data_IF_330291711178
#
_entry.id   IF_330291711178
#
_cell.length_a   1.000
_cell.length_b   1.000
_cell.length_c   1.000
_cell.angle_alpha   90.00
_cell.angle_beta   90.00
_cell.angle_gamma   90.00
#
_symmetry.space_group_name_H-M   'P 1'
#
loop_
_entity.id
_entity.type
_entity.pdbx_description
1 polymer ?
#
# COMPACT_ATOMS: atom_id res chain seq x y z
N UNK A 1 24.36 -72.35 -10.45
CA UNK A 1 22.40 -71.63 -10.62
C UNK A 1 21.55 -70.49 -9.57
N UNK A 2 21.65 -70.51 -8.23
CA UNK A 2 20.92 -69.76 -6.85
C UNK A 2 21.55 -68.27 -7.42
N UNK A 3 22.49 -67.90 -7.22
CA UNK A 3 23.50 -66.61 -7.66
C UNK A 3 22.67 -66.26 -9.23
N UNK A 4 22.59 -66.60 -10.00
CA UNK A 4 21.92 -65.97 -11.56
C UNK A 4 20.56 -65.81 -11.38
N UNK A 5 20.05 -66.45 -9.82
CA UNK A 5 18.01 -66.10 -9.72
C UNK A 5 18.40 -64.73 -9.10
N UNK A 6 19.18 -64.89 -8.18
CA UNK A 6 19.39 -63.52 -7.15
C UNK A 6 19.82 -62.32 -7.80
N UNK A 7 20.82 -62.47 -8.73
CA UNK A 7 21.02 -61.40 -9.76
C UNK A 7 19.92 -60.94 -10.30
N UNK A 8 19.38 -61.71 -10.95
CA UNK A 8 18.20 -61.66 -11.82
C UNK A 8 16.98 -61.06 -11.31
N UNK A 9 16.56 -61.03 -10.27
CA UNK A 9 15.31 -60.52 -9.26
C UNK A 9 15.94 -59.08 -8.57
N UNK A 10 17.27 -58.57 -8.47
CA UNK A 10 17.77 -57.39 -8.06
C UNK A 10 17.80 -56.41 -9.24
N UNK A 11 17.93 -57.22 -10.54
CA UNK A 11 18.10 -56.63 -11.57
C UNK A 11 16.71 -56.01 -12.34
N UNK A 12 15.62 -56.98 -11.72
CA UNK A 12 14.19 -56.72 -12.34
C UNK A 12 13.48 -55.60 -11.04
N UNK A 13 13.93 -55.59 -9.77
CA UNK A 13 13.70 -54.96 -9.33
C UNK A 13 13.79 -53.00 -9.05
N UNK A 14 15.09 -53.56 -9.31
CA UNK A 14 15.92 -51.96 -9.35
C UNK A 14 15.04 -51.41 -10.78
N UNK A 15 14.79 -52.06 -12.14
CA UNK A 15 14.24 -51.68 -13.37
C UNK A 15 13.05 -51.25 -12.93
N UNK A 16 12.44 -51.68 -12.69
CA UNK A 16 10.73 -51.14 -11.66
C UNK A 16 10.83 -50.10 -10.95
N UNK A 17 11.83 -49.72 -9.95
CA UNK A 17 11.51 -48.65 -8.80
C UNK A 17 11.91 -47.31 -10.17
N UNK A 18 13.20 -47.88 -10.95
CA UNK A 18 13.81 -46.89 -12.06
C UNK A 18 12.37 -46.28 -12.87
N UNK A 19 11.43 -47.06 -13.18
CA UNK A 19 10.58 -46.93 -14.07
C UNK A 19 9.01 -46.16 -13.36
N UNK A 20 9.23 -46.63 -11.88
CA UNK A 20 8.18 -45.65 -10.96
C UNK A 20 8.75 -44.24 -10.94
N UNK A 21 10.46 -43.85 -10.73
CA UNK A 21 10.82 -42.81 -10.69
C UNK A 21 10.61 -42.10 -11.65
N UNK A 22 10.87 -42.71 -12.58
CA UNK A 22 10.59 -41.45 -14.14
C UNK A 22 9.20 -41.24 -14.55
N UNK A 23 8.48 -41.88 -14.05
CA UNK A 23 6.92 -41.51 -14.15
C UNK A 23 6.78 -40.63 -13.53
N UNK A 24 7.19 -40.49 -11.74
CA UNK A 24 6.79 -39.49 -11.13
C UNK A 24 7.24 -38.25 -11.83
N UNK A 25 8.77 -38.28 -11.81
CA UNK A 25 9.06 -37.35 -12.56
C UNK A 25 8.25 -36.47 -13.78
N UNK A 26 8.00 -37.61 -14.93
CA UNK A 26 7.28 -36.97 -15.49
C UNK A 26 6.03 -35.96 -15.17
N UNK A 27 5.48 -36.72 -13.78
CA UNK A 27 4.06 -36.17 -13.76
C UNK A 27 4.40 -34.60 -12.78
N UNK A 28 5.62 -34.78 -12.21
CA UNK A 28 5.99 -33.21 -11.96
C UNK A 28 6.36 -32.18 -12.70
N UNK A 29 7.07 -32.92 -14.03
CA UNK A 29 7.27 -31.94 -15.08
C UNK A 29 5.84 -30.97 -15.14
N UNK A 30 5.15 -32.27 -16.08
CA UNK A 30 3.77 -31.69 -16.37
C UNK A 30 2.99 -30.43 -14.97
N UNK A 31 3.23 -31.04 -13.88
CA UNK A 31 2.58 -30.21 -12.83
C UNK A 31 3.27 -28.51 -12.70
N UNK A 32 4.48 -29.10 -13.00
CA UNK A 32 5.14 -27.49 -12.76
C UNK A 32 4.77 -26.52 -14.16
N UNK A 33 4.91 -27.32 -15.44
CA UNK A 33 4.11 -26.72 -16.63
C UNK A 33 2.94 -25.83 -16.29
N UNK A 34 1.77 -26.41 -15.92
CA UNK A 34 0.60 -26.48 -15.73
C UNK A 34 0.67 -25.21 -14.97
N UNK A 35 1.21 -25.38 -13.47
CA UNK A 35 1.42 -24.13 -12.42
C UNK A 35 2.15 -22.62 -12.98
N UNK A 36 3.09 -23.12 -14.19
CA UNK A 36 3.88 -22.11 -14.94
C UNK A 36 2.50 -21.30 -15.97
N UNK A 37 1.60 -21.67 -16.38
CA UNK A 37 1.11 -20.94 -17.41
C UNK A 37 -0.37 -20.46 -16.41
N UNK A 38 -0.65 -20.88 -15.39
CA UNK A 38 -1.42 -20.50 -14.36
C UNK A 38 -1.24 -19.02 -13.92
N UNK A 39 0.41 -18.82 -13.14
CA UNK A 39 1.23 -18.37 -13.12
C UNK A 39 1.27 -16.80 -14.05
N UNK A 40 1.27 -17.35 -15.35
CA UNK A 40 1.58 -16.63 -16.50
C UNK A 40 0.15 -15.46 -16.80
N UNK A 41 -1.18 -15.86 -16.73
CA UNK A 41 -2.33 -16.18 -16.52
C UNK A 41 -2.33 -14.98 -15.64
N UNK A 42 -2.26 -15.35 -13.85
CA UNK A 42 -2.88 -14.37 -12.98
C UNK A 42 -1.92 -13.08 -13.12
N UNK A 43 -0.76 -13.18 -13.63
CA UNK A 43 -0.23 -11.89 -13.68
C UNK A 43 -0.23 -10.71 -14.77
N UNK A 44 -1.12 -11.30 -15.81
CA UNK A 44 -1.61 -10.90 -16.66
C UNK A 44 -2.88 -9.94 -16.47
N UNK A 45 -3.69 -10.83 -15.80
CA UNK A 45 -5.00 -10.47 -14.76
C UNK A 45 -4.63 -9.39 -13.86
N UNK A 46 -3.46 -9.75 -12.73
CA UNK A 46 -3.10 -8.91 -12.06
C UNK A 46 -2.76 -7.09 -12.71
N UNK A 47 -2.34 -7.17 -13.58
CA UNK A 47 -1.99 -6.09 -14.51
C UNK A 47 -3.39 -5.64 -15.15
N UNK A 48 -4.16 -6.22 -15.78
CA UNK A 48 -5.41 -5.94 -15.88
C UNK A 48 -5.92 -5.36 -15.09
N UNK A 49 -5.94 -5.95 -13.84
CA UNK A 49 -6.94 -5.10 -12.62
C UNK A 49 -6.25 -4.04 -11.98
N UNK A 50 -4.82 -3.89 -12.08
CA UNK A 50 -4.21 -2.74 -11.44
C UNK A 50 -4.46 -1.51 -12.71
N UNK A 51 -4.72 -2.02 -14.25
CA UNK A 51 -4.70 -0.98 -14.76
C UNK A 51 -6.80 -0.11 -14.67
N UNK A 52 -7.67 -0.99 -14.43
CA UNK A 52 -8.50 -0.34 -14.22
C UNK A 52 -9.05 0.11 -13.01
N UNK A 53 -8.04 -0.40 -11.99
CA UNK A 53 -7.96 0.38 -10.46
C UNK A 53 -7.28 2.11 -10.70
N UNK A 54 -6.24 1.90 -11.61
CA UNK A 54 -6.13 3.69 -12.11
C UNK A 54 -6.79 4.49 -13.03
N UNK A 55 -7.58 3.96 -13.66
CA UNK A 55 -8.49 4.40 -14.13
C UNK A 55 -10.19 5.16 -13.22
N UNK A 56 -10.01 4.12 -12.41
CA UNK A 56 -10.86 4.07 -11.59
C UNK A 56 -11.18 4.86 -10.11
N UNK A 57 -9.19 5.34 -10.26
CA UNK A 57 -9.13 6.08 -9.14
C UNK A 57 -9.00 7.56 -9.77
N UNK A 58 -8.69 7.64 -11.31
CA UNK A 58 -8.49 8.85 -12.24
C UNK A 58 -9.96 9.64 -12.37
N UNK A 59 -10.93 8.65 -12.41
CA UNK A 59 -12.43 9.40 -12.26
C UNK A 59 -13.19 9.68 -10.87
N UNK A 60 -12.61 8.91 -9.83
CA UNK A 60 -13.56 9.38 -8.42
C UNK A 60 -12.46 10.29 -7.64
N UNK A 61 -11.23 10.19 -7.97
CA UNK A 61 -10.08 11.08 -7.32
C UNK A 61 -9.73 12.30 -8.15
N UNK A 62 -9.92 13.23 -7.82
CA UNK A 62 -8.96 14.58 -8.41
C UNK A 62 -7.10 14.42 -7.85
N UNK A 63 -6.22 14.38 -8.89
CA UNK A 63 -4.87 14.12 -8.58
C UNK A 63 -4.45 16.02 -8.43
N UNK A 64 -3.93 16.02 -6.94
CA UNK A 64 -3.59 17.48 -6.92
C UNK A 64 -2.34 17.61 -6.99
N UNK A 65 -1.54 16.85 -6.93
CA UNK A 65 0.19 16.48 -7.16
C UNK A 65 0.80 16.20 -6.30
N UNK A 66 1.89 16.87 -6.06
CA UNK A 66 3.22 16.49 -4.98
C UNK A 66 2.98 17.97 -3.87
N UNK A 67 2.85 17.37 -2.80
CA UNK A 67 2.80 18.19 -1.51
C UNK A 67 3.66 18.03 -0.77
N UNK A 68 4.35 19.10 0.18
CA UNK A 68 5.17 18.72 1.26
C UNK A 68 4.48 18.48 2.23
N UNK A 69 4.85 17.71 3.05
CA UNK A 69 3.93 17.24 4.16
C UNK A 69 5.27 17.18 4.87
N UNK A 70 4.30 17.91 6.79
CA UNK A 70 4.82 18.51 7.66
C UNK A 70 3.98 17.29 8.59
N UNK A 71 4.58 17.77 10.44
CA UNK A 71 3.68 16.82 10.99
C UNK A 71 3.20 18.00 12.64
N UNK A 72 2.27 18.14 13.18
CA UNK A 72 2.41 18.77 13.86
C UNK A 72 1.70 18.04 15.04
N UNK A 73 1.49 18.46 16.93
CA UNK A 73 0.86 18.17 17.70
C UNK A 73 -0.39 18.96 18.43
N UNK A 74 -0.96 18.94 19.29
CA UNK A 74 -1.85 20.07 19.75
C UNK A 74 -0.93 21.03 20.79
N UNK A 75 0.43 21.18 21.00
CA UNK A 75 1.18 21.51 21.96
C UNK A 75 1.91 23.15 21.70
N UNK A 76 1.87 23.48 22.52
CA UNK A 76 2.16 25.04 22.64
C UNK A 76 2.96 25.64 21.74
N UNK A 77 4.13 25.06 21.69
CA UNK A 77 5.28 24.39 20.68
C UNK A 77 4.60 25.04 19.14
N UNK A 78 3.91 23.74 18.78
CA UNK A 78 2.94 23.52 17.26
C UNK A 78 2.56 24.23 17.16
N UNK A 79 1.44 24.78 18.50
CA UNK A 79 0.00 25.69 17.82
C UNK A 79 -0.22 26.62 18.58
N UNK A 80 0.51 26.99 19.49
CA UNK A 80 0.27 27.78 20.23
C UNK A 80 -0.90 28.10 21.50
N UNK A 81 -1.51 26.72 21.06
CA UNK A 81 -2.68 27.00 22.60
C UNK A 81 -2.39 25.19 22.50
N UNK A 82 -2.61 24.54 23.47
CA UNK A 82 -3.33 22.75 23.95
C UNK A 82 -4.33 22.45 24.12
N UNK A 83 -5.74 23.07 23.98
CA UNK A 83 -6.86 22.24 23.80
C UNK A 83 -7.51 21.57 22.66
N UNK A 84 -6.37 21.28 21.82
CA UNK A 84 -6.52 20.31 20.68
C UNK A 84 -8.05 20.38 19.65
N UNK A 85 -8.35 22.02 19.35
CA UNK A 85 -9.46 22.21 19.05
C UNK A 85 -8.60 22.86 17.56
N UNK A 86 -9.42 22.35 16.23
CA UNK A 86 -8.80 22.60 15.23
C UNK A 86 -9.47 24.36 14.47
N UNK A 87 -9.28 24.37 13.65
CA UNK A 87 -9.61 25.91 12.87
C UNK A 87 -11.33 25.52 12.31
N UNK A 88 -11.45 24.07 12.10
CA UNK A 88 -13.01 23.49 11.85
C UNK A 88 -13.86 23.62 13.37
N UNK A 89 -13.50 23.73 14.22
CA UNK A 89 -13.91 23.51 15.45
C UNK A 89 -13.96 22.08 16.14
N UNK A 90 -13.40 21.13 15.38
CA UNK A 90 -13.42 19.60 15.35
C UNK A 90 -12.25 19.68 16.65
N UNK A 91 -12.61 19.01 17.14
CA UNK A 91 -10.74 17.83 17.89
C UNK A 91 -10.06 17.41 17.29
N UNK A 92 -8.52 17.41 17.75
CA UNK A 92 -7.99 16.75 16.51
C UNK A 92 -8.18 15.38 16.94
N UNK A 93 -7.96 14.38 15.64
CA UNK A 93 -7.56 13.15 16.00
C UNK A 93 -6.71 12.28 15.22
N UNK A 94 -5.68 11.76 15.66
CA UNK A 94 -4.53 10.58 14.75
C UNK A 94 -5.19 10.16 13.77
N UNK A 95 -4.65 10.23 12.87
CA UNK A 95 -5.57 8.98 11.49
C UNK A 95 -6.42 10.43 10.66
N UNK A 96 -6.78 10.98 11.28
CA UNK A 96 -7.68 12.04 10.48
C UNK A 96 -7.68 12.97 10.24
N UNK A 97 -7.33 14.12 11.27
CA UNK A 97 -7.15 15.42 10.83
C UNK A 97 -5.26 16.04 10.41
N UNK A 98 -5.75 16.85 9.49
CA UNK A 98 -5.32 17.47 8.65
C UNK A 98 -5.38 18.88 8.78
N UNK A 99 -3.97 19.83 8.40
CA UNK A 99 -4.18 21.09 8.30
C UNK A 99 -3.92 21.51 6.81
N UNK A 100 -4.28 22.00 5.83
CA UNK A 100 -4.18 22.31 4.67
C UNK A 100 -4.64 23.99 4.57
N UNK A 101 -4.02 24.47 3.24
CA UNK A 101 -4.60 25.76 2.58
C UNK A 101 -5.86 25.78 2.19
N UNK A 102 -7.09 25.92 3.09
CA UNK A 102 -8.53 26.07 2.75
C UNK A 102 -8.26 26.76 1.12
N UNK A 103 -7.72 27.39 0.42
CA UNK A 103 -7.95 27.99 -0.87
C UNK A 103 -7.79 26.57 -1.97
N UNK A 104 -7.02 25.82 -1.18
CA UNK A 104 -6.95 24.22 -2.14
C UNK A 104 -7.34 23.31 -2.08
N UNK A 105 -7.61 23.33 -0.69
CA UNK A 105 -8.56 22.41 -0.05
C UNK A 105 -9.36 22.74 1.03
N UNK A 106 -10.91 22.78 0.75
CA UNK A 106 -11.67 23.26 1.56
C UNK A 106 -11.93 22.47 3.05
N UNK A 107 -12.28 23.44 4.22
CA UNK A 107 -12.59 22.32 5.30
C UNK A 107 -13.40 21.48 4.89
N UNK A 108 -13.30 19.95 5.42
CA UNK A 108 -14.28 19.19 5.53
C UNK A 108 -13.26 18.31 4.04
N UNK A 109 -12.90 18.79 2.95
CA UNK A 109 -11.76 17.33 2.43
C UNK A 109 -11.64 16.30 2.63
N UNK A 110 -12.08 15.46 2.09
CA UNK A 110 -11.52 13.95 2.24
C UNK A 110 -9.83 13.83 1.19
N UNK A 111 -8.94 13.39 1.39
CA UNK A 111 -7.68 13.53 0.93
C UNK A 111 -7.32 12.67 1.20
N UNK A 112 -6.21 11.48 -0.16
CA UNK A 112 -5.62 10.50 0.59
C UNK A 112 -4.07 10.98 0.17
N UNK A 113 -3.49 10.55 0.97
CA UNK A 113 -1.72 10.82 0.84
C UNK A 113 -1.56 9.92 0.47
N UNK A 114 -0.17 9.59 -0.52
CA UNK A 114 0.68 8.10 -0.74
C UNK A 114 1.59 7.79 0.11
N UNK A 115 1.26 6.37 0.57
CA UNK A 115 1.85 5.83 1.94
C UNK A 115 1.45 6.41 3.25
N UNK A 116 0.84 7.47 3.30
CA UNK A 116 0.00 7.56 4.62
C UNK A 116 -1.84 7.47 4.58
N UNK A 117 -2.17 7.54 3.59
CA UNK A 117 -3.65 6.99 3.85
C UNK A 117 -4.86 8.27 3.97
N UNK A 118 -5.63 8.06 3.95
CA UNK A 118 -6.94 9.02 3.98
C UNK A 118 -6.67 10.09 5.25
N UNK A 119 -7.29 11.38 5.25
CA UNK A 119 -6.92 12.55 5.91
C UNK A 119 -8.86 13.29 5.97
N UNK A 120 -8.75 13.95 6.59
CA UNK A 120 -9.84 15.17 6.65
C UNK A 120 -9.17 16.44 6.40
N UNK A 121 -9.31 17.43 6.14
CA UNK A 121 -8.58 18.81 6.15
C UNK A 121 -10.22 19.31 7.01
N UNK A 122 -9.36 19.65 8.46
CA UNK A 122 -9.91 20.31 9.73
C UNK A 122 -9.38 20.96 10.50
N UNK A 123 -7.78 21.37 9.94
CA UNK A 123 -7.57 22.70 10.31
C UNK A 123 -6.74 23.41 9.30
N UNK A 124 -6.11 24.48 10.24
CA UNK A 124 -5.30 25.29 8.92
C UNK A 124 -4.19 25.92 9.75
N UNK A 125 -3.36 26.37 8.76
CA UNK A 125 -1.79 27.12 10.05
C UNK A 125 -1.59 28.12 8.73
N UNK A 126 -0.82 29.19 9.52
CA UNK A 126 -0.47 30.41 8.89
C UNK A 126 0.38 30.16 8.02
N UNK A 127 1.25 28.88 7.97
CA UNK A 127 2.74 28.81 7.57
C UNK A 127 2.46 27.36 6.32
N UNK A 128 0.95 26.83 6.69
CA UNK A 128 0.40 26.00 5.79
C UNK A 128 -0.14 26.76 4.48
N UNK A 129 0.80 27.06 3.34
CA UNK A 129 -0.19 27.32 1.99
C UNK A 129 0.49 26.56 1.28
N UNK A 130 -0.30 26.41 -0.51
CA UNK A 130 -0.09 26.04 -1.53
C UNK A 130 -0.12 24.72 -0.86
N UNK A 131 1.15 24.22 -1.97
CA UNK A 131 0.84 22.71 -1.49
C UNK A 131 2.16 21.96 -0.48
N UNK A 132 1.32 22.84 0.51
CA UNK A 132 1.63 22.25 1.87
C UNK A 132 0.87 21.69 2.38
N UNK A 133 0.75 20.30 3.42
CA UNK A 133 0.01 19.62 4.37
C UNK A 133 0.56 19.41 5.86
N UNK A 134 0.24 19.85 6.97
CA UNK A 134 0.56 19.08 8.29
C UNK A 134 -0.13 18.47 8.87
N UNK A 135 0.33 17.00 9.13
CA UNK A 135 -0.44 16.08 9.71
C UNK A 135 -0.63 16.29 11.14
N UNK A 136 -1.80 15.77 11.60
CA UNK A 136 -1.60 15.86 12.98
C UNK A 136 -1.94 14.91 13.68
N UNK A 137 -0.17 14.68 14.57
CA UNK A 137 -0.08 13.21 15.07
C UNK A 137 0.38 13.41 16.72
N UNK A 138 -0.39 12.94 17.58
CA UNK A 138 -0.10 12.61 19.11
C UNK A 138 1.44 12.88 19.28
N UNK A 139 2.04 13.94 20.58
CA UNK A 139 3.44 14.03 20.68
C UNK A 139 4.76 14.22 19.15
N UNK A 140 4.15 14.74 18.54
CA UNK A 140 5.24 14.87 17.32
C UNK A 140 6.59 15.03 17.67
N UNK A 141 6.71 15.83 18.66
CA UNK A 141 8.32 15.96 19.75
C UNK A 141 9.22 14.49 19.74
N UNK A 142 8.68 13.27 20.47
CA UNK A 142 9.12 12.38 20.49
C UNK A 142 8.30 11.03 19.78
N UNK A 143 7.81 11.77 18.54
CA UNK A 143 7.50 10.10 17.52
C UNK A 143 8.44 9.53 16.81
N UNK A 144 8.65 8.47 16.44
CA UNK A 144 9.62 8.03 16.00
C UNK A 144 9.24 8.29 14.14
N UNK A 145 8.18 8.92 14.03
CA UNK A 145 7.54 9.17 12.91
C UNK A 145 8.82 10.08 11.83
N UNK A 146 9.22 10.05 10.54
CA UNK A 146 10.51 10.74 10.29
C UNK A 146 9.85 11.88 10.00
N UNK A 147 10.60 13.00 10.67
CA UNK A 147 10.51 14.40 10.72
C UNK A 147 11.37 15.07 9.10
N UNK A 148 11.44 14.52 8.75
CA UNK A 148 12.26 14.72 7.32
C UNK A 148 10.74 15.05 6.38
N UNK A 149 11.00 16.69 5.99
CA UNK A 149 9.99 17.19 4.92
C UNK A 149 10.41 16.22 3.86
N UNK A 150 9.11 15.62 3.32
CA UNK A 150 8.80 14.93 2.63
C UNK A 150 8.09 15.68 1.43
N UNK A 151 8.02 15.23 -0.05
CA UNK A 151 6.88 15.01 -0.89
C UNK A 151 5.97 13.93 -1.56
N UNK A 152 5.04 14.14 -1.09
CA UNK A 152 4.09 12.60 -1.54
C UNK A 152 2.95 12.98 -2.58
N UNK A 153 2.50 12.76 -3.20
CA UNK A 153 1.14 12.75 -4.08
C UNK A 153 0.25 12.35 -3.23
N UNK A 154 -0.80 13.71 -3.58
CA UNK A 154 -2.23 13.61 -3.14
C UNK A 154 -3.57 13.70 -3.67
N UNK A 155 -4.64 13.08 -3.54
CA UNK A 155 -5.41 12.91 -4.26
C UNK A 155 -6.82 13.65 -3.26
N UNK A 156 -7.77 13.95 -4.12
CA UNK A 156 -8.94 14.86 -3.22
C UNK A 156 -10.68 14.20 -3.76
N UNK A 157 -11.38 13.60 -2.68
CA UNK A 157 -12.48 13.22 -3.37
C UNK A 157 -13.10 14.46 -4.36
N UNK A 158 -13.22 13.33 -5.88
CA UNK A 158 -14.45 14.42 -6.53
C UNK A 158 -15.79 14.27 -5.72
N UNK A 159 -16.61 15.13 -4.63
CA UNK A 159 -18.25 15.16 -4.24
C UNK A 159 -18.81 15.01 -5.83
N UNK A 160 -19.44 14.52 -6.21
CA UNK A 160 -20.44 14.40 -7.30
C UNK A 160 -21.34 16.09 -7.02
N UNK A 161 -20.87 16.86 -8.25
CA UNK A 161 -21.33 17.97 -8.32
C UNK A 161 -22.76 18.08 -8.80
#
# INVERSE_FOLDING_TARGET
MLLSIIFGNLCIDNSKELSVAQDNIIDQAIEINQLSDKNEELTKEVARLNGDMEVLKAYLFGYCGEFEITYYDSCYKCCGKTNGITASGAKVQEGITVAADTSVFPMGSKIYIEGIGWRTVQDRGGAIKGNKLDIYIPDCHNSPMPYNKQKLNVWVVLEDV
#
